data_IF_108425026765
#
_entry.id   IF_108425026765
#
_cell.length_a   1.000
_cell.length_b   1.000
_cell.length_c   1.000
_cell.angle_alpha   90.00
_cell.angle_beta   90.00
_cell.angle_gamma   90.00
#
_symmetry.space_group_name_H-M   'P 1'
#
loop_
_entity.id
_entity.type
_entity.pdbx_description
1 polymer ?
#
# COMPACT_ATOMS: atom_id res chain seq x y z
N UNK A 1 -0.54 6.17 3.60
CA UNK A 1 0.71 6.87 3.54
C UNK A 1 0.84 7.05 1.87
N UNK A 2 1.39 8.23 1.45
CA UNK A 2 0.67 8.75 0.51
C UNK A 2 2.18 9.22 -0.04
N UNK A 3 2.62 8.70 -1.76
CA UNK A 3 3.69 8.87 -2.58
C UNK A 3 4.04 10.05 -2.63
N UNK A 4 3.37 11.45 -2.48
CA UNK A 4 3.36 12.55 -1.92
C UNK A 4 4.38 13.04 -0.94
N UNK A 5 3.74 12.26 0.11
CA UNK A 5 4.35 12.46 1.84
C UNK A 5 5.42 11.91 1.56
N UNK A 6 5.59 10.57 0.89
CA UNK A 6 7.13 10.32 0.85
C UNK A 6 8.00 10.94 0.11
N UNK A 7 7.81 11.72 -1.32
CA UNK A 7 8.11 12.85 -2.18
C UNK A 7 9.11 13.70 -1.13
N UNK A 8 7.89 14.53 -0.57
CA UNK A 8 8.31 15.47 0.26
C UNK A 8 9.23 15.20 1.38
N UNK A 9 9.19 14.17 1.77
CA UNK A 9 9.54 13.72 3.32
C UNK A 9 11.57 13.02 2.60
N UNK A 10 11.55 12.71 1.34
CA UNK A 10 12.87 12.74 0.47
C UNK A 10 13.24 14.09 0.17
N UNK A 11 13.21 15.45 0.04
CA UNK A 11 13.50 16.09 -0.59
C UNK A 11 14.10 17.07 1.00
N UNK A 12 13.92 16.65 2.34
CA UNK A 12 14.49 16.73 3.41
C UNK A 12 16.03 16.01 3.73
N UNK A 13 16.78 17.01 4.05
CA UNK A 13 18.08 16.96 4.10
C UNK A 13 17.98 15.76 5.27
N UNK A 14 18.91 14.91 5.32
CA UNK A 14 19.14 14.07 5.91
C UNK A 14 19.41 14.18 7.56
N UNK A 15 20.53 15.20 7.48
CA UNK A 15 20.50 16.23 8.54
C UNK A 15 19.51 16.62 10.19
N UNK A 16 18.39 17.25 9.27
CA UNK A 16 17.39 17.61 9.78
C UNK A 16 16.22 16.54 9.95
N UNK A 17 16.52 15.40 9.14
CA UNK A 17 15.18 13.66 9.32
C UNK A 17 15.88 13.30 10.51
N UNK A 18 17.51 13.20 11.20
CA UNK A 18 18.73 12.95 12.11
C UNK A 18 17.61 13.35 13.31
N UNK A 19 17.48 14.90 13.47
CA UNK A 19 17.64 15.72 14.75
C UNK A 19 16.11 15.81 14.94
N UNK A 20 15.13 15.93 13.75
CA UNK A 20 13.55 15.65 13.91
C UNK A 20 13.14 14.32 14.47
N UNK A 21 13.17 14.07 15.58
CA UNK A 21 12.80 12.42 16.30
C UNK A 21 11.06 12.14 14.98
N UNK A 22 9.68 12.74 15.17
CA UNK A 22 8.62 12.93 14.06
C UNK A 22 9.03 12.57 12.87
N UNK A 23 9.69 13.54 12.03
CA UNK A 23 10.13 12.98 10.75
C UNK A 23 10.83 11.62 10.69
N UNK A 24 11.87 11.32 11.22
CA UNK A 24 12.61 10.43 11.59
C UNK A 24 11.52 9.05 11.53
N UNK A 25 10.39 9.33 12.26
CA UNK A 25 9.35 7.99 12.73
C UNK A 25 8.77 7.72 11.29
N UNK A 26 8.56 9.09 10.52
CA UNK A 26 7.71 8.56 9.79
C UNK A 26 8.03 7.74 8.04
N UNK A 27 9.49 8.47 8.22
CA UNK A 27 10.25 7.53 7.60
C UNK A 27 10.52 6.68 7.39
N UNK A 28 10.91 6.31 8.68
CA UNK A 28 11.23 4.84 9.25
C UNK A 28 9.84 3.96 8.82
N UNK A 29 8.75 4.14 9.26
CA UNK A 29 7.17 3.59 9.31
C UNK A 29 6.91 3.36 7.54
N UNK A 30 7.55 4.25 6.22
CA UNK A 30 7.46 4.27 4.95
C UNK A 30 8.15 3.27 5.11
N UNK A 31 9.81 3.13 4.96
CA UNK A 31 10.82 2.31 5.09
C UNK A 31 9.72 0.41 5.05
N UNK A 32 9.42 0.17 6.57
CA UNK A 32 8.57 -0.89 6.73
C UNK A 32 7.66 -0.87 5.90
N UNK A 33 7.11 -0.49 5.56
CA UNK A 33 5.52 -0.57 4.75
C UNK A 33 6.07 -1.29 3.40
N UNK A 34 7.28 -0.31 2.73
CA UNK A 34 7.81 -0.60 1.46
C UNK A 34 8.29 -2.24 1.61
N UNK A 35 9.47 -2.49 2.38
CA UNK A 35 10.10 -3.33 2.36
C UNK A 35 9.72 -4.35 3.23
N UNK A 36 8.74 -4.28 3.85
CA UNK A 36 7.83 -5.33 4.26
C UNK A 36 8.80 -5.75 5.97
N UNK A 37 9.30 -5.25 6.31
CA UNK A 37 10.96 -5.07 7.12
C UNK A 37 10.59 -4.08 8.63
N UNK A 38 10.58 -5.44 9.30
CA UNK A 38 10.90 -4.45 11.33
C UNK A 38 12.19 -3.57 11.06
N UNK A 39 11.97 -2.24 11.48
CA UNK A 39 13.48 -1.54 10.92
C UNK A 39 13.81 -1.20 12.52
N UNK A 40 15.16 -0.90 12.46
CA UNK A 40 15.62 -1.01 13.92
C UNK A 40 15.98 -0.01 14.42
N UNK A 41 15.21 0.60 15.25
CA UNK A 41 14.75 1.86 15.61
C UNK A 41 15.76 2.38 16.59
N UNK A 42 16.70 1.34 17.35
CA UNK A 42 18.09 2.07 18.05
C UNK A 42 19.24 1.69 17.76
N UNK A 43 19.04 1.65 16.62
CA UNK A 43 20.61 1.39 15.74
C UNK A 43 21.00 2.78 15.16
N UNK A 44 22.00 3.43 15.85
CA UNK A 44 22.06 4.56 15.11
C UNK A 44 23.03 4.98 13.59
N UNK A 45 23.08 3.76 12.91
CA UNK A 45 23.75 3.61 11.32
C UNK A 45 22.96 3.21 10.62
N UNK A 46 21.29 2.37 11.12
CA UNK A 46 20.46 1.93 10.48
C UNK A 46 19.63 2.96 9.26
N UNK A 47 19.39 4.44 10.39
CA UNK A 47 18.47 5.29 9.27
C UNK A 47 19.01 5.71 8.42
N UNK A 48 20.15 6.26 7.94
CA UNK A 48 20.94 6.83 6.94
C UNK A 48 20.84 5.41 6.11
N UNK A 49 20.83 4.28 5.97
CA UNK A 49 20.76 3.60 5.41
C UNK A 49 18.84 3.23 4.59
N UNK A 50 18.36 3.15 5.80
CA UNK A 50 17.04 3.18 5.09
C UNK A 50 16.38 4.56 4.34
N UNK A 51 16.94 5.76 4.93
CA UNK A 51 16.64 6.46 3.63
C UNK A 51 16.89 6.90 2.25
N UNK A 52 18.69 6.10 2.16
CA UNK A 52 19.32 5.82 0.78
C UNK A 52 18.09 5.22 0.44
N UNK A 53 17.88 3.64 0.54
CA UNK A 53 16.89 3.07 0.20
C UNK A 53 15.57 3.09 -0.77
N UNK A 54 15.16 4.25 0.13
CA UNK A 54 14.08 4.86 -0.10
C UNK A 54 14.20 5.76 -1.08
N UNK A 55 14.97 6.49 -1.47
CA UNK A 55 15.41 7.86 -2.14
C UNK A 55 15.81 6.93 -3.40
N UNK A 56 16.42 5.99 -3.18
CA UNK A 56 16.99 4.71 -4.58
C UNK A 56 15.63 4.15 -5.08
N UNK A 57 14.46 3.52 -4.55
CA UNK A 57 13.65 2.86 -4.67
C UNK A 57 12.28 3.13 -4.06
N UNK A 58 12.22 3.66 -3.11
CA UNK A 58 10.92 3.58 -2.45
C UNK A 58 9.77 4.05 -2.97
N UNK A 59 10.15 5.52 -3.99
CA UNK A 59 9.00 5.82 -4.56
C UNK A 59 8.59 4.63 -5.57
N UNK A 60 9.60 4.22 -6.53
CA UNK A 60 9.01 2.96 -7.42
C UNK A 60 8.01 2.13 -6.79
N UNK A 61 8.47 1.26 -5.87
CA UNK A 61 8.43 0.91 -4.98
C UNK A 61 6.34 0.68 -4.01
N UNK A 62 6.95 1.97 -3.60
CA UNK A 62 5.47 2.61 -3.38
C UNK A 62 4.60 3.08 -4.36
N UNK A 63 4.37 3.12 -5.66
CA UNK A 63 4.00 3.07 -7.11
C UNK A 63 2.98 2.17 -6.83
N UNK A 64 3.66 0.77 -6.76
CA UNK A 64 3.54 -0.37 -7.36
C UNK A 64 1.90 -0.61 -5.62
N UNK A 65 1.57 -0.04 -5.10
CA UNK A 65 0.86 -0.55 -3.67
C UNK A 65 -0.18 0.50 -3.73
N UNK A 66 0.07 1.83 -4.64
CA UNK A 66 -1.55 2.34 -4.30
C UNK A 66 -2.43 1.16 -5.40
N UNK A 67 -3.31 1.14 -4.43
CA UNK A 67 -4.60 0.20 -4.85
C UNK A 67 -5.24 1.05 -5.42
N UNK A 68 -6.30 1.15 -6.92
CA UNK A 68 -7.20 1.48 -7.24
C UNK A 68 -8.58 1.54 -6.62
N UNK A 69 -8.48 0.54 -5.56
CA UNK A 69 -9.47 -0.30 -4.50
C UNK A 69 -9.57 0.54 -2.91
N UNK A 70 -10.42 0.62 -2.41
CA UNK A 70 -10.29 0.91 -1.28
C UNK A 70 -12.29 0.39 -0.51
N UNK A 71 -11.86 -0.28 0.64
CA UNK A 71 -12.96 -0.84 1.27
C UNK A 71 -13.23 0.40 2.42
N UNK A 72 -14.74 0.31 2.21
CA UNK A 72 -15.50 1.61 2.87
C UNK A 72 -14.96 0.89 4.50
N UNK A 73 -14.70 2.19 5.44
CA UNK A 73 -13.86 2.55 6.84
C UNK A 73 -15.43 1.93 7.72
N UNK A 74 -16.59 2.10 7.15
CA UNK A 74 -17.48 1.62 8.40
C UNK A 74 -17.77 0.12 7.79
N UNK A 75 -17.00 -0.63 7.20
CA UNK A 75 -17.74 -1.70 7.11
C UNK A 75 -17.58 -2.88 8.70
N UNK A 76 -16.98 -2.54 9.84
CA UNK A 76 -16.54 -3.14 10.66
C UNK A 76 -15.79 -4.20 10.37
N UNK A 77 -15.54 -4.70 9.45
CA UNK A 77 -14.24 -5.91 8.99
C UNK A 77 -13.23 -5.74 8.22
N UNK A 78 -12.11 -5.69 9.86
CA UNK A 78 -10.87 -5.16 9.27
C UNK A 78 -10.08 -6.07 8.40
N UNK A 79 -10.78 -7.43 7.82
CA UNK A 79 -10.04 -8.32 7.01
C UNK A 79 -10.97 -9.60 6.52
N UNK A 80 -11.42 -9.64 5.11
CA UNK A 80 -11.79 -10.51 4.36
C UNK A 80 -11.30 -11.48 4.18
N UNK A 81 -11.19 -12.37 4.13
CA UNK A 81 -10.63 -13.98 3.72
C UNK A 81 -11.18 -14.66 2.48
N UNK A 82 -10.27 -14.83 1.86
CA UNK A 82 -10.81 -15.77 0.80
C UNK A 82 -11.17 -17.31 0.92
N UNK A 83 -11.37 -18.34 0.15
CA UNK A 83 -10.96 -19.47 0.22
C UNK A 83 -9.90 -19.99 -0.24
N UNK A 84 -8.91 -19.15 -1.26
CA UNK A 84 -7.65 -19.40 -1.94
C UNK A 84 -6.67 -19.30 -0.44
N UNK A 85 -6.88 -18.20 0.82
CA UNK A 85 -5.95 -17.81 1.41
C UNK A 85 -5.45 -16.56 1.22
N UNK A 86 -6.09 -15.63 0.16
CA UNK A 86 -6.02 -14.19 -0.07
C UNK A 86 -7.09 -13.07 0.64
N UNK A 87 -6.51 -12.04 0.77
CA UNK A 87 -7.37 -11.13 1.82
C UNK A 87 -7.46 -10.11 1.40
N UNK A 88 -8.70 -9.05 1.96
CA UNK A 88 -8.57 -7.45 1.53
C UNK A 88 -9.43 -7.21 3.02
N UNK A 89 -8.47 -5.89 3.36
CA UNK A 89 -8.32 -5.01 4.34
C UNK A 89 -8.51 -3.74 4.10
N UNK A 90 -8.63 -2.65 4.87
CA UNK A 90 -8.88 -1.48 4.74
C UNK A 90 -7.22 -0.59 4.18
N UNK A 91 -6.25 -1.48 4.82
CA UNK A 91 -5.03 -1.23 4.54
C UNK A 91 -4.05 -1.49 3.45
N UNK A 92 -5.01 -2.93 2.86
CA UNK A 92 -4.08 -3.76 1.87
C UNK A 92 -5.69 -4.09 0.87
N UNK A 93 -5.56 -4.08 0.07
CA UNK A 93 -6.91 -3.92 -1.17
C UNK A 93 -5.72 -3.85 -2.25
N UNK A 94 -5.37 -5.16 -2.81
CA UNK A 94 -4.86 -5.51 -3.99
C UNK A 94 -5.48 -5.51 -5.01
N UNK A 95 -5.33 -5.05 -6.15
CA UNK A 95 -6.17 -4.66 -7.15
C UNK A 95 -6.45 -6.09 -8.06
N UNK A 96 -6.30 -6.56 -8.02
CA UNK A 96 -6.16 -8.24 -8.47
C UNK A 96 -7.27 -9.22 -7.51
N UNK A 97 -6.93 -9.04 -6.06
CA UNK A 97 -7.79 -9.33 -5.16
C UNK A 97 -9.29 -8.96 -5.42
N UNK A 98 -9.25 -7.28 -5.51
CA UNK A 98 -10.52 -6.63 -5.14
C UNK A 98 -10.79 -7.24 -6.36
N UNK A 99 -10.41 -7.39 -7.63
CA UNK A 99 -11.35 -7.75 -8.37
C UNK A 99 -11.63 -9.37 -9.02
N UNK A 100 -10.71 -10.15 -8.48
CA UNK A 100 -11.61 -11.69 -8.03
C UNK A 100 -12.19 -11.44 -6.78
N UNK A 101 -12.54 -10.53 -5.91
CA UNK A 101 -13.74 -10.57 -5.01
C UNK A 101 -14.82 -9.56 -5.78
N UNK A 102 -14.67 -9.02 -6.67
CA UNK A 102 -15.57 -8.45 -7.24
C UNK A 102 -16.66 -9.27 -8.06
N UNK A 103 -15.71 -10.47 -9.28
CA UNK A 103 -15.87 -11.23 -10.24
C UNK A 103 -16.80 -12.22 -9.90
N UNK A 104 -16.23 -13.10 -8.24
CA UNK A 104 -17.29 -13.70 -7.80
C UNK A 104 -18.27 -12.95 -7.18
N UNK A 105 -18.83 -11.92 -6.95
CA UNK A 105 -20.05 -11.19 -6.88
C UNK A 105 -20.08 -9.58 -7.09
N UNK A 106 -20.56 -9.18 -8.48
CA UNK A 106 -19.98 -7.47 -8.89
C UNK A 106 -20.93 -6.69 -7.40
N UNK A 107 -22.12 -7.51 -6.90
CA UNK A 107 -22.48 -6.53 -5.80
C UNK A 107 -22.10 -6.07 -4.61
N UNK A 108 -20.73 -6.72 -4.50
CA UNK A 108 -19.57 -6.50 -3.70
C UNK A 108 -19.12 -4.67 -3.76
N UNK A 109 -19.31 -4.64 -4.76
CA UNK A 109 -19.01 -3.28 -5.29
C UNK A 109 -19.23 -1.95 -4.46
N UNK A 110 -20.40 -2.18 -4.04
CA UNK A 110 -21.35 -1.80 -2.75
C UNK A 110 -20.05 -0.98 -1.26
N UNK A 111 -18.73 -2.69 -1.49
CA UNK A 111 -18.12 -2.90 0.08
C UNK A 111 -17.34 -1.43 -0.15
N UNK A 112 -17.22 -0.84 -1.75
CA UNK A 112 -15.60 -0.29 -1.92
C UNK A 112 -15.97 1.36 -1.26
N UNK A 113 -15.36 2.19 -1.25
CA UNK A 113 -15.19 3.55 -1.47
C UNK A 113 -14.44 4.27 -2.81
N UNK A 114 -13.44 3.45 -3.02
CA UNK A 114 -12.65 4.00 -4.43
C UNK A 114 -12.86 3.12 -4.71
N UNK A 115 -12.82 2.70 -6.16
CA UNK A 115 -12.73 1.83 -6.97
C UNK A 115 -12.17 2.38 -8.63
N UNK A 116 -11.88 1.35 -9.95
CA UNK A 116 -11.57 2.34 -11.09
C UNK A 116 -12.94 2.09 -11.72
N UNK A 117 -13.06 2.93 -12.03
CA UNK A 117 -14.89 3.72 -13.56
C UNK A 117 -14.88 2.29 -13.56
N UNK A 118 -13.88 1.84 -14.92
CA UNK A 118 -13.62 0.57 -15.92
C UNK A 118 -13.79 -0.70 -14.93
N UNK A 119 -13.75 -0.73 -13.62
CA UNK A 119 -14.02 -2.37 -13.00
C UNK A 119 -14.44 -3.57 -13.19
N UNK A 120 -15.98 -2.99 -14.31
CA UNK A 120 -16.59 -4.42 -14.80
C UNK A 120 -16.37 -4.54 -15.88
N UNK A 121 -15.29 -4.06 -16.69
CA UNK A 121 -14.59 -4.62 -18.01
C UNK A 121 -13.40 -5.19 -17.51
N UNK A 122 -12.91 -4.65 -16.42
CA UNK A 122 -11.63 -5.22 -16.12
C UNK A 122 -12.13 -6.90 -15.41
N UNK A 123 -13.23 -7.24 -14.65
CA UNK A 123 -13.90 -8.29 -14.31
C UNK A 123 -14.12 -9.41 -16.03
N UNK A 124 -14.35 -8.65 -16.97
CA UNK A 124 -14.63 -9.71 -17.84
C UNK A 124 -13.37 -10.06 -18.32
N UNK A 125 -12.31 -9.56 -18.10
CA UNK A 125 -11.14 -9.74 -19.43
C UNK A 125 -10.41 -10.91 -18.34
N UNK A 126 -10.50 -10.98 -16.85
CA UNK A 126 -10.03 -11.85 -16.40
C UNK A 126 -10.71 -13.97 -16.51
N UNK A 127 -11.61 -13.71 -17.18
CA UNK A 127 -12.04 -14.84 -17.67
C UNK A 127 -11.52 -15.17 -18.95
N UNK A 128 -11.71 -14.44 -19.95
CA UNK A 128 -10.56 -14.57 -21.07
C UNK A 128 -8.91 -15.06 -20.82
N UNK A 129 -8.95 -14.58 -20.23
CA UNK A 129 -7.06 -15.41 -20.20
C UNK A 129 -6.48 -16.83 -19.39
N UNK A 130 -7.89 -17.24 -18.98
CA UNK A 130 -7.95 -18.53 -18.14
C UNK A 130 -8.56 -19.94 -19.15
N UNK A 131 -8.89 -19.66 -20.35
CA UNK A 131 -8.74 -20.66 -21.53
C UNK A 131 -7.59 -20.80 -22.58
#
# INVERSE_FOLDING_TARGET
MNRDRLKELLEIPLSELEDDKELKLEVVEYYQRIYDKKPCTSCKNKFPQYYKELLENGLELLTEKESNFKLRTDLGVSKITFDNGQFISQTHADDDVCLGFLEANPKRITMFEKYPENWMELITQIETDNE
#
